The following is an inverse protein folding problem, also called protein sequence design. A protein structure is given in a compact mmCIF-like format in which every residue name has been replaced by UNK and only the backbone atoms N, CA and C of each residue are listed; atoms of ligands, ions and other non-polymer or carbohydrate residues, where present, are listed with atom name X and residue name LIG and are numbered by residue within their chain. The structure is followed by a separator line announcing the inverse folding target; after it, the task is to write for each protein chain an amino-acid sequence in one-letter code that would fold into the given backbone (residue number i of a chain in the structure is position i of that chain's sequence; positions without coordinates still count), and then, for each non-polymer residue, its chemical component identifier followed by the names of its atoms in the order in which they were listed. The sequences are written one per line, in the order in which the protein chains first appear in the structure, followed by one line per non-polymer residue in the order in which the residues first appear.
data_IF_266353276899
#
_entry.id   IF_266353276899
#
_cell.length_a   1.000
_cell.length_b   1.000
_cell.length_c   1.000
_cell.angle_alpha   90.00
_cell.angle_beta   90.00
_cell.angle_gamma   90.00
#
_symmetry.space_group_name_H-M   'P 1'
#
loop_
_entity.id
_entity.type
_entity.pdbx_description
1 polymer ?
#
# COMPACT_ATOMS: atom_id res chain seq x y z
N UNK A 1 23.77 -13.88 33.36
CA UNK A 1 23.23 -15.15 33.20
C UNK A 1 21.71 -14.64 33.83
N UNK A 2 21.10 -14.53 32.79
CA UNK A 2 19.81 -14.82 32.28
C UNK A 2 19.45 -14.46 30.68
N UNK A 3 19.18 -15.89 30.49
CA UNK A 3 18.49 -15.94 28.75
C UNK A 3 17.31 -16.20 28.81
N UNK A 4 16.70 -14.60 28.02
CA UNK A 4 15.44 -15.53 27.21
C UNK A 4 15.62 -15.57 25.93
N UNK A 5 15.64 -16.90 25.47
CA UNK A 5 15.33 -17.16 23.67
C UNK A 5 14.36 -16.99 23.79
N UNK A 6 14.06 -16.28 23.16
CA UNK A 6 12.74 -16.41 21.49
C UNK A 6 12.44 -17.00 20.36
N UNK A 7 13.69 -18.36 20.37
CA UNK A 7 13.47 -18.24 18.93
C UNK A 7 12.13 -18.20 18.08
N UNK A 8 12.08 -16.89 17.36
CA UNK A 8 10.83 -16.86 15.97
C UNK A 8 12.01 -16.98 14.81
N UNK A 9 11.74 -18.06 14.40
CA UNK A 9 12.40 -18.01 12.80
C UNK A 9 11.55 -17.39 11.83
N UNK A 10 12.63 -16.13 11.09
CA UNK A 10 12.49 -15.26 9.80
C UNK A 10 11.52 -16.13 8.71
N UNK A 11 11.68 -17.70 9.11
CA UNK A 11 10.93 -18.51 8.12
C UNK A 11 9.23 -18.31 8.16
N UNK A 12 8.77 -18.01 9.31
CA UNK A 12 7.36 -18.21 9.42
C UNK A 12 6.59 -16.84 9.14
N UNK A 13 7.20 -15.71 9.18
CA UNK A 13 6.75 -14.53 9.10
C UNK A 13 6.89 -14.18 7.46
N UNK A 14 7.37 -14.77 6.47
CA UNK A 14 7.54 -14.75 5.08
C UNK A 14 6.33 -15.66 4.62
N UNK A 15 5.98 -17.02 5.58
CA UNK A 15 5.14 -17.79 4.97
C UNK A 15 3.40 -16.78 5.41
N UNK A 16 3.43 -16.95 6.81
CA UNK A 16 2.21 -16.27 6.76
C UNK A 16 1.83 -15.14 5.95
N UNK A 17 2.38 -13.72 5.76
CA UNK A 17 2.33 -12.53 4.77
C UNK A 17 2.43 -13.11 3.65
N UNK A 18 3.11 -14.38 2.57
CA UNK A 18 2.61 -14.55 0.96
C UNK A 18 1.44 -15.45 1.22
N UNK A 19 0.67 -15.41 2.81
CA UNK A 19 -1.09 -16.50 2.20
C UNK A 19 -1.67 -15.02 2.88
N UNK A 20 -1.44 -13.70 3.32
CA UNK A 20 -2.85 -13.07 3.37
C UNK A 20 -2.66 -12.07 1.73
N UNK A 21 -1.37 -12.17 1.27
CA UNK A 21 -1.62 -11.18 0.02
C UNK A 21 -2.22 -12.07 -1.39
N UNK A 22 -2.16 -13.74 -1.12
CA UNK A 22 -3.04 -14.79 -1.77
C UNK A 22 -3.96 -14.69 -1.50
N UNK A 23 -4.66 -14.01 -0.08
CA UNK A 23 -5.99 -14.23 0.47
C UNK A 23 -6.94 -12.66 -0.12
N UNK A 24 -5.79 -11.63 0.03
CA UNK A 24 -6.21 -10.67 -0.73
C UNK A 24 -6.25 -10.23 -2.30
N UNK A 25 -5.78 -11.84 -3.27
CA UNK A 25 -5.81 -11.47 -4.23
C UNK A 25 -7.38 -12.49 -4.60
N UNK A 26 -7.74 -13.58 -4.06
CA UNK A 26 -8.39 -14.58 -4.01
C UNK A 26 -9.67 -13.81 -3.61
N UNK A 27 -10.13 -13.03 -2.70
CA UNK A 27 -11.31 -12.35 -2.35
C UNK A 27 -11.38 -11.03 -3.45
N UNK A 28 -10.87 -10.57 -3.78
CA UNK A 28 -10.47 -9.64 -5.37
C UNK A 28 -10.73 -10.02 -6.45
N UNK A 29 -10.75 -11.53 -6.80
CA UNK A 29 -11.43 -12.49 -7.75
C UNK A 29 -12.92 -12.99 -7.30
N UNK A 30 -12.94 -13.19 -6.26
CA UNK A 30 -14.07 -13.53 -5.84
C UNK A 30 -15.08 -12.60 -6.09
N UNK A 31 -14.76 -11.56 -5.59
CA UNK A 31 -15.70 -10.25 -5.44
C UNK A 31 -15.88 -10.28 -7.23
N UNK A 32 -15.07 -9.99 -7.96
CA UNK A 32 -15.17 -9.64 -9.49
C UNK A 32 -15.59 -10.48 -10.41
N UNK A 33 -15.15 -11.61 -9.80
CA UNK A 33 -16.47 -13.10 -10.63
C UNK A 33 -17.57 -14.14 -10.37
N UNK A 34 -18.17 -13.25 -9.08
CA UNK A 34 -18.94 -13.75 -8.21
C UNK A 34 -19.01 -15.32 -8.07
N UNK A 35 -18.65 -15.98 -8.35
CA UNK A 35 -17.86 -17.60 -8.33
C UNK A 35 -17.13 -17.96 -6.64
N UNK A 36 -18.31 -19.37 -6.58
CA UNK A 36 -17.37 -19.96 -5.64
C UNK A 36 -16.02 -20.71 -6.23
N UNK A 37 -14.71 -19.91 -5.80
CA UNK A 37 -13.27 -20.80 -6.51
C UNK A 37 -13.19 -22.08 -5.89
N UNK A 38 -13.51 -23.46 -6.93
CA UNK A 38 -13.03 -24.65 -6.64
C UNK A 38 -11.58 -24.34 -6.25
N UNK A 39 -10.79 -25.20 -6.12
CA UNK A 39 -9.67 -26.08 -6.21
C UNK A 39 -8.88 -25.62 -7.76
N UNK A 40 -9.51 -26.41 -8.31
CA UNK A 40 -9.52 -26.43 -10.04
C UNK A 40 -9.35 -25.18 -10.32
N UNK A 41 -10.16 -24.24 -10.49
CA UNK A 41 -10.48 -22.95 -10.91
C UNK A 41 -9.21 -21.96 -10.42
N UNK A 42 -8.96 -22.42 -9.18
CA UNK A 42 -7.90 -21.59 -8.34
C UNK A 42 -6.73 -21.92 -8.84
N UNK A 43 -6.84 -22.95 -9.35
CA UNK A 43 -5.53 -23.60 -10.08
C UNK A 43 -4.69 -23.49 -11.22
N UNK A 44 -6.26 -22.98 -11.75
CA UNK A 44 -6.35 -22.44 -13.60
C UNK A 44 -5.79 -21.12 -13.56
N UNK A 45 -6.56 -20.31 -12.61
CA UNK A 45 -6.05 -18.84 -12.09
C UNK A 45 -4.38 -18.71 -11.96
N UNK A 46 -3.97 -19.20 -10.80
CA UNK A 46 -2.64 -18.98 -11.35
C UNK A 46 -1.41 -19.82 -12.03
N UNK A 47 -2.04 -20.91 -13.00
CA UNK A 47 -1.61 -20.85 -13.93
C UNK A 47 -1.77 -20.06 -15.26
N UNK A 48 -2.76 -19.99 -15.11
CA UNK A 48 -2.82 -18.00 -16.18
C UNK A 48 -2.08 -17.40 -15.74
N UNK A 49 -2.29 -16.36 -14.37
CA UNK A 49 -1.09 -15.69 -13.90
C UNK A 49 0.06 -15.90 -13.94
N UNK A 50 1.05 -17.12 -13.81
CA UNK A 50 2.17 -17.54 -13.86
C UNK A 50 2.51 -17.37 -15.58
N UNK A 51 1.53 -17.74 -16.03
CA UNK A 51 2.13 -17.48 -17.90
C UNK A 51 2.19 -16.39 -18.30
N UNK A 52 0.82 -15.47 -17.92
CA UNK A 52 1.07 -14.01 -18.21
C UNK A 52 1.88 -13.34 -17.60
N UNK A 53 2.45 -13.55 -16.44
CA UNK A 53 3.21 -12.77 -15.82
C UNK A 53 5.08 -13.18 -16.04
N UNK A 54 5.13 -14.32 -16.86
CA UNK A 54 6.41 -14.88 -17.86
C UNK A 54 6.08 -13.96 -19.34
N UNK A 55 4.84 -13.62 -19.81
CA UNK A 55 5.09 -12.88 -20.87
C UNK A 55 4.56 -11.27 -20.74
N UNK A 56 4.87 -10.68 -19.47
CA UNK A 56 4.85 -9.73 -19.33
C UNK A 56 5.86 -8.69 -18.73
N UNK A 57 7.20 -9.85 -18.61
CA UNK A 57 8.73 -9.50 -18.86
C UNK A 57 9.20 -8.86 -19.51
N UNK A 58 8.58 -8.51 -20.91
CA UNK A 58 9.03 -8.07 -21.94
C UNK A 58 8.62 -6.79 -22.04
N UNK A 59 9.56 -5.82 -22.55
CA UNK A 59 9.01 -3.96 -22.86
C UNK A 59 7.66 -3.97 -23.57
N UNK A 60 6.68 -4.53 -22.64
CA UNK A 60 5.21 -4.20 -22.27
C UNK A 60 5.12 -2.51 -22.56
N UNK A 61 4.59 -1.92 -23.17
CA UNK A 61 4.14 -0.35 -22.82
C UNK A 61 3.09 -0.34 -21.52
N UNK A 62 2.91 0.72 -21.19
CA UNK A 62 1.78 0.75 -20.18
C UNK A 62 0.20 0.54 -20.68
N UNK A 63 0.15 1.04 -21.73
CA UNK A 63 -1.25 0.82 -22.57
C UNK A 63 -1.30 -0.50 -22.57
N UNK A 64 -0.46 -1.88 -22.66
CA UNK A 64 -0.85 -2.72 -23.43
C UNK A 64 -1.83 -3.67 -22.31
N UNK A 65 -2.73 -4.42 -23.28
CA UNK A 65 -4.10 -4.49 -22.79
C UNK A 65 -3.45 -6.05 -21.55
N UNK A 66 -2.50 -6.58 -21.59
CA UNK A 66 -2.26 -7.91 -21.19
C UNK A 66 -1.46 -6.98 -19.73
N UNK A 67 -0.50 -6.18 -19.96
CA UNK A 67 -0.12 -5.49 -18.48
C UNK A 67 -1.52 -4.83 -17.79
N UNK A 68 -2.27 -4.28 -18.47
CA UNK A 68 -3.71 -3.46 -17.71
C UNK A 68 -4.73 -4.47 -17.34
N UNK A 69 -4.66 -6.16 -17.73
CA UNK A 69 -5.05 -6.97 -17.46
C UNK A 69 -4.65 -7.45 -16.16
N UNK A 70 -3.08 -7.40 -16.01
CA UNK A 70 -2.55 -7.51 -15.14
C UNK A 70 -2.92 -6.78 -13.43
N UNK A 71 -2.41 -5.63 -13.82
CA UNK A 71 -2.74 -4.83 -12.84
C UNK A 71 -4.11 -4.40 -12.33
N UNK A 72 -5.10 -4.27 -13.24
CA UNK A 72 -6.74 -4.56 -12.64
C UNK A 72 -6.79 -5.67 -12.39
N UNK A 73 -5.93 -6.89 -12.01
CA UNK A 73 -6.87 -8.28 -11.78
C UNK A 73 -5.48 -8.76 -10.33
N UNK A 74 -4.36 -8.08 -10.06
CA UNK A 74 -3.63 -8.09 -8.93
C UNK A 74 -2.74 -7.35 -8.49
N UNK A 75 -2.84 -6.07 -8.67
CA UNK A 75 -1.87 -5.08 -8.62
C UNK A 75 -3.15 -3.79 -8.06
N UNK A 76 -4.03 -4.07 -7.98
CA UNK A 76 -4.97 -2.64 -8.31
C UNK A 76 -6.42 -3.16 -7.40
N UNK A 77 -6.23 -2.77 -6.32
CA UNK A 77 -7.36 -2.85 -5.42
C UNK A 77 -8.15 -1.97 -4.80
N UNK A 78 -9.41 -2.32 -4.96
CA UNK A 78 -10.81 -0.75 -4.67
C UNK A 78 -10.69 -0.90 -3.50
N UNK A 79 -10.85 0.69 -2.69
CA UNK A 79 -11.72 0.43 -1.35
C UNK A 79 -12.69 -0.59 -1.13
N UNK A 80 -12.70 -0.85 -0.34
CA UNK A 80 -13.73 -2.14 0.37
C UNK A 80 -15.26 -1.27 1.27
N UNK A 81 -15.22 0.08 0.92
CA UNK A 81 -16.29 0.99 1.76
C UNK A 81 -16.52 0.68 3.11
N UNK A 82 -15.65 0.15 3.82
CA UNK A 82 -15.41 -0.01 5.42
C UNK A 82 -15.58 1.42 5.76
N UNK A 83 -15.95 1.81 7.10
CA UNK A 83 -15.29 3.12 7.81
C UNK A 83 -13.88 2.67 8.03
N UNK A 84 -13.35 4.23 8.35
CA UNK A 84 -11.86 4.18 8.81
C UNK A 84 -11.44 3.69 9.67
N UNK A 85 -10.14 2.82 9.68
CA UNK A 85 -9.43 2.43 10.68
C UNK A 85 -8.58 2.92 11.43
N UNK A 86 -8.30 4.60 11.30
CA UNK A 86 -7.14 5.68 11.78
C UNK A 86 -7.08 5.26 12.94
N UNK A 87 -5.86 5.89 13.72
CA UNK A 87 -5.77 5.37 14.69
C UNK A 87 -6.37 6.90 16.20
N UNK A 88 -6.77 5.98 16.99
CA UNK A 88 -7.28 7.36 17.86
C UNK A 88 -6.23 8.28 18.27
N UNK A 89 -6.69 9.60 18.46
CA UNK A 89 -5.62 10.58 19.44
C UNK A 89 -5.31 9.89 20.45
N UNK A 90 -6.14 9.25 21.35
CA UNK A 90 -5.52 8.99 22.73
C UNK A 90 -4.22 8.24 22.70
N UNK A 91 -4.06 7.64 21.46
CA UNK A 91 -2.46 6.80 21.66
C UNK A 91 -1.64 7.95 21.35
N UNK A 92 -0.61 7.30 22.24
CA UNK A 92 0.81 8.05 22.80
C UNK A 92 1.73 8.23 21.59
N UNK A 93 1.51 7.62 20.20
CA UNK A 93 2.46 7.78 18.83
C UNK A 93 1.70 8.69 18.40
N UNK A 94 0.07 8.29 18.57
CA UNK A 94 -0.29 9.95 17.62
C UNK A 94 -0.31 11.18 18.69
N UNK A 95 -0.60 10.75 19.81
CA UNK A 95 -0.45 12.10 20.71
C UNK A 95 0.71 13.07 20.12
N UNK A 96 2.28 12.20 20.17
CA UNK A 96 3.59 12.63 19.83
C UNK A 96 2.95 13.19 18.28
N UNK A 97 2.71 12.50 16.99
CA UNK A 97 2.38 12.62 15.99
C UNK A 97 1.70 13.87 15.74
N UNK A 98 0.25 13.56 16.13
CA UNK A 98 -0.58 14.93 16.13
C UNK A 98 0.26 16.36 16.60
N UNK A 99 0.55 16.36 18.25
CA UNK A 99 1.23 17.40 18.51
C UNK A 99 2.81 17.93 17.26
N UNK A 100 3.43 16.79 16.67
CA UNK A 100 4.43 17.56 15.84
C UNK A 100 3.76 17.81 14.45
N UNK A 101 2.54 17.78 14.04
CA UNK A 101 2.41 17.53 12.63
C UNK A 101 1.65 19.60 13.51
N UNK A 102 0.51 19.97 14.17
CA UNK A 102 0.11 20.91 14.80
C UNK A 102 1.26 21.74 14.84
N UNK A 103 2.69 21.71 15.56
CA UNK A 103 3.54 22.68 15.26
C UNK A 103 4.75 23.16 14.37
N UNK A 104 4.56 21.53 13.18
CA UNK A 104 4.98 21.87 12.20
C UNK A 104 4.69 23.14 11.47
N UNK A 105 5.51 24.09 10.95
CA UNK A 105 5.30 25.32 10.06
C UNK A 105 4.97 24.98 8.65
N UNK A 106 5.63 23.74 8.05
CA UNK A 106 5.11 22.77 6.77
C UNK A 106 3.73 22.49 6.68
N UNK A 107 3.37 21.65 7.99
CA UNK A 107 1.63 20.86 7.94
C UNK A 107 0.87 21.92 7.98
N UNK A 108 0.88 23.31 8.91
CA UNK A 108 0.19 24.36 9.05
C UNK A 108 -0.22 25.19 7.49
N UNK A 109 0.93 25.32 6.52
CA UNK A 109 1.18 25.75 5.15
C UNK A 109 0.59 25.39 4.47
N UNK A 110 0.94 23.79 4.24
CA UNK A 110 0.15 22.59 3.27
C UNK A 110 -1.50 23.05 3.73
N UNK A 111 -1.67 22.35 4.78
CA UNK A 111 -3.03 22.45 5.26
C UNK A 111 -3.96 24.08 4.34
N UNK A 112 -3.34 25.33 4.93
CA UNK A 112 -3.92 26.76 4.27
C UNK A 112 -3.92 26.42 2.50
N UNK A 113 -2.82 25.68 2.24
CA UNK A 113 -2.95 25.95 0.44
C UNK A 113 -3.94 24.75 -0.04
N UNK A 114 -3.97 24.00 0.23
CA UNK A 114 -4.76 22.92 0.02
C UNK A 114 -6.54 23.28 0.59
N UNK A 115 -6.75 23.84 1.34
CA UNK A 115 -8.24 25.10 1.81
C UNK A 115 -8.15 26.35 0.40
N UNK A 116 -6.97 27.32 0.56
CA UNK A 116 -6.91 28.05 -0.81
C UNK A 116 -7.37 27.43 -1.85
N UNK A 117 -6.85 26.17 -2.21
CA UNK A 117 -6.70 25.86 -3.75
C UNK A 117 -8.28 24.80 -3.85
N UNK A 118 -8.70 24.00 -2.63
CA UNK A 118 -9.59 22.70 -3.19
C UNK A 118 -11.19 22.93 -2.16
N UNK A 119 -10.96 24.21 -1.41
CA UNK A 119 -12.78 24.15 -0.50
C UNK A 119 -13.65 24.64 -1.22
N UNK A 120 -13.24 24.96 -2.38
CA UNK A 120 -14.29 25.64 -3.56
C UNK A 120 -14.09 24.65 -4.92
N UNK A 121 -13.76 23.94 -4.78
CA UNK A 121 -13.67 22.99 -6.23
C UNK A 121 -14.16 21.93 -5.86
N UNK A 122 -14.52 21.11 -7.00
CA UNK A 122 -15.44 19.77 -6.76
C UNK A 122 -14.00 19.07 -6.68
N UNK A 123 -13.96 17.90 -5.98
CA UNK A 123 -13.61 16.43 -5.82
C UNK A 123 -12.86 16.40 -6.94
N UNK A 124 -11.52 15.76 -6.41
CA UNK A 124 -10.54 15.41 -7.86
C UNK A 124 -10.13 13.99 -7.69
N UNK A 125 -8.70 13.69 -8.25
CA UNK A 125 -8.41 12.32 -8.29
C UNK A 125 -7.18 12.33 -7.88
N UNK A 126 -6.48 12.13 -6.76
CA UNK A 126 -5.04 11.96 -6.22
C UNK A 126 -4.26 11.06 -6.39
N UNK A 127 -2.93 10.71 -6.51
CA UNK A 127 -2.18 9.88 -6.45
C UNK A 127 -1.20 10.33 -5.53
N UNK A 128 -0.83 8.89 -4.38
CA UNK A 128 -0.09 9.10 -3.83
C UNK A 128 1.45 7.61 -3.34
N UNK A 129 2.59 8.07 -4.05
CA UNK A 129 3.79 7.18 -3.76
C UNK A 129 4.36 7.15 -3.09
N UNK A 130 4.20 6.42 -2.52
CA UNK A 130 5.07 6.21 -0.84
C UNK A 130 3.75 6.39 0.11
N UNK A 131 2.78 5.32 -0.19
CA UNK A 131 1.69 5.44 0.81
C UNK A 131 1.85 5.51 2.69
N UNK A 132 3.00 4.49 2.60
CA UNK A 132 3.19 3.65 3.72
C UNK A 132 1.97 3.19 4.44
N UNK A 133 1.69 3.33 5.69
CA UNK A 133 0.62 3.00 6.60
C UNK A 133 -0.76 3.70 6.00
N UNK A 134 -1.17 4.58 5.01
CA UNK A 134 -1.84 4.96 4.85
C UNK A 134 -2.84 6.14 5.76
N UNK A 135 -2.06 6.56 6.53
CA UNK A 135 -2.37 7.09 7.51
C UNK A 135 -1.07 8.34 8.07
N UNK A 136 -0.01 7.57 8.61
CA UNK A 136 1.13 8.45 9.18
C UNK A 136 1.96 9.56 7.90
N UNK A 137 2.10 10.35 8.21
CA UNK A 137 2.73 11.57 6.98
C UNK A 137 1.65 11.36 5.77
N UNK A 138 0.94 10.53 5.40
CA UNK A 138 -0.11 10.98 4.42
C UNK A 138 -0.34 12.14 4.09
N UNK A 139 -0.08 12.52 3.07
CA UNK A 139 -0.47 13.63 1.95
C UNK A 139 -1.83 14.24 1.80
N UNK A 140 -2.46 12.86 1.23
CA UNK A 140 -3.93 12.82 0.97
C UNK A 140 -5.04 12.55 1.53
N UNK A 141 -4.76 12.22 2.70
CA UNK A 141 -5.42 11.50 3.93
C UNK A 141 -6.59 12.85 4.18
N UNK A 142 -5.90 14.08 3.47
CA UNK A 142 -6.80 15.44 4.48
C UNK A 142 -7.71 16.11 2.52
N UNK A 143 -7.00 15.77 1.66
CA UNK A 143 -7.56 15.91 0.14
C UNK A 143 -8.90 14.82 0.39
N UNK A 144 -8.62 13.69 0.72
CA UNK A 144 -9.78 12.82 0.62
C UNK A 144 -10.66 12.84 1.92
N UNK A 145 -10.79 12.99 3.38
CA UNK A 145 -11.55 13.29 4.33
C UNK A 145 -12.07 14.44 4.29
N UNK A 146 -11.35 16.04 3.83
CA UNK A 146 -11.82 16.99 4.33
C UNK A 146 -12.73 17.63 2.50
N UNK A 147 -12.09 17.25 1.61
CA UNK A 147 -12.09 17.73 0.19
C UNK A 147 -13.15 16.46 -0.88
N UNK A 148 -13.43 15.62 -0.18
CA UNK A 148 -13.95 14.53 -0.58
C UNK A 148 -13.19 13.69 -2.26
N UNK A 149 -11.96 13.86 -2.35
CA UNK A 149 -10.95 13.35 -3.06
C UNK A 149 -11.30 11.82 -2.99
N UNK A 150 -11.26 11.13 -4.32
CA UNK A 150 -10.64 9.87 -4.31
C UNK A 150 -9.10 9.68 -5.12
N UNK A 151 -8.38 8.74 -4.67
CA UNK A 151 -7.15 8.25 -5.21
C UNK A 151 -6.85 7.14 -5.90
N UNK A 152 -5.65 6.90 -5.62
CA UNK A 152 -4.47 5.69 -5.85
C UNK A 152 -3.95 6.04 -5.27
N UNK A 153 -3.36 5.06 -3.80
CA UNK A 153 -2.33 4.78 -2.84
C UNK A 153 -1.58 3.99 -3.33
N UNK A 154 -0.08 4.20 -3.69
CA UNK A 154 1.00 3.10 -3.82
C UNK A 154 2.24 2.91 -3.04
N UNK A 155 2.34 1.82 -2.27
CA UNK A 155 3.13 1.28 -1.41
C UNK A 155 3.71 -0.28 -1.81
N UNK A 156 5.06 -0.05 -1.99
CA UNK A 156 5.89 -1.52 -2.60
C UNK A 156 6.23 -2.16 -1.23
N UNK A 157 6.56 -1.54 -0.25
CA UNK A 157 6.86 -2.17 0.97
C UNK A 157 5.39 -2.70 1.80
N UNK A 158 6.03 -4.54 2.03
CA UNK A 158 5.14 -5.02 2.15
C UNK A 158 4.59 -5.22 3.59
N UNK A 159 4.58 -4.66 4.44
CA UNK A 159 4.17 -4.63 5.81
C UNK A 159 3.67 -3.03 6.19
N UNK A 160 4.19 -2.16 5.60
CA UNK A 160 3.18 -0.66 5.30
C UNK A 160 2.21 -0.85 4.37
N UNK A 161 1.89 -1.97 3.13
CA UNK A 161 0.84 -1.84 2.23
C UNK A 161 0.16 -2.72 3.55
N UNK A 162 0.35 -3.82 4.20
CA UNK A 162 -0.26 -4.32 5.04
C UNK A 162 -1.37 -3.78 5.56
N UNK A 163 -0.41 -2.59 6.58
CA UNK A 163 -0.61 -1.72 7.58
C UNK A 163 -2.30 -0.57 7.09
N UNK A 164 -1.85 -0.08 5.57
CA UNK A 164 -2.30 0.70 4.91
C UNK A 164 -3.78 0.31 4.70
N UNK A 165 -3.38 -1.02 3.85
CA UNK A 165 -5.12 -2.05 4.09
C UNK A 165 -6.22 -1.67 5.30
N UNK A 166 -5.52 -2.25 6.21
CA UNK A 166 -5.61 -2.00 7.36
C UNK A 166 -6.53 -0.83 8.31
N UNK A 167 -6.32 0.47 7.12
CA UNK A 167 -7.11 1.70 7.70
C UNK A 167 -8.70 1.68 6.38
N UNK A 168 -8.37 1.07 5.99
CA UNK A 168 -9.86 1.17 5.06
C UNK A 168 -9.74 2.91 4.42
N UNK A 169 -9.36 3.25 3.61
CA UNK A 169 -8.70 4.39 3.12
C UNK A 169 -9.58 4.13 2.04
N UNK A 170 -10.41 5.13 1.90
CA UNK A 170 -11.58 5.35 0.56
C UNK A 170 -11.13 5.85 -0.66
N UNK A 171 -10.07 5.12 -0.93
CA UNK A 171 -8.80 5.03 -2.32
C UNK A 171 -8.56 3.86 -3.09
N UNK A 172 -8.32 3.96 -4.09
CA UNK A 172 -7.51 2.32 -4.67
C UNK A 172 -6.31 2.31 -4.19
N UNK A 173 -6.01 1.16 -4.17
CA UNK A 173 -4.87 0.56 -3.39
C UNK A 173 -3.82 -0.08 -4.55
N UNK A 174 -2.11 0.22 -4.17
CA UNK A 174 -1.26 -0.60 -4.64
C UNK A 174 -0.23 -1.07 -4.36
N UNK A 175 -0.26 -2.61 -4.35
CA UNK A 175 1.02 -3.52 -3.55
C UNK A 175 2.77 -3.42 -4.78
N UNK A 176 2.34 -1.99 -5.40
CA UNK A 176 3.97 -1.80 -6.25
C UNK A 176 4.31 -0.92 -6.17
N UNK A 177 5.47 -0.19 -7.45
CA UNK A 177 6.21 0.50 -6.75
C UNK A 177 6.16 1.39 -8.25
N UNK A 178 6.66 2.61 -8.58
CA UNK A 178 6.52 3.51 -9.50
C UNK A 178 7.80 3.10 -11.00
N UNK A 179 7.17 2.70 -11.71
CA UNK A 179 8.19 1.90 -13.02
C UNK A 179 9.38 3.06 -12.88
N UNK A 180 11.08 3.09 -12.94
CA UNK A 180 12.09 3.83 -13.11
C UNK A 180 12.31 3.33 -14.78
N UNK A 181 11.67 2.55 -15.57
CA UNK A 181 11.84 2.33 -16.85
C UNK A 181 10.34 2.29 -17.57
N UNK A 182 10.40 2.66 -18.90
CA UNK A 182 9.00 2.99 -19.49
C UNK A 182 8.55 1.65 -19.71
N UNK A 183 8.65 0.79 -19.27
CA UNK A 183 7.86 -0.55 -19.18
C UNK A 183 7.85 -1.15 -17.77
N UNK A 184 7.01 -2.15 -17.48
CA UNK A 184 6.87 -2.62 -16.18
C UNK A 184 8.54 -3.99 -15.61
N UNK A 185 8.70 -3.90 -14.31
CA UNK A 185 9.78 -4.32 -14.60
C UNK A 185 9.55 -5.37 -12.63
N UNK A 186 10.12 -6.21 -12.43
CA UNK A 186 10.54 -6.27 -10.72
C UNK A 186 12.13 -5.93 -10.69
N UNK A 187 11.65 -4.76 -9.40
CA UNK A 187 13.39 -4.31 -8.54
C UNK A 187 12.81 -5.13 -7.33
N UNK A 188 13.98 -5.28 -6.72
CA UNK A 188 14.14 -5.70 -5.24
C UNK A 188 14.37 -4.53 -4.70
N UNK A 189 13.23 -4.21 -3.21
CA UNK A 189 13.28 -2.95 -2.53
C UNK A 189 14.37 -3.77 -1.21
N UNK A 190 15.32 -3.27 -1.10
CA UNK A 190 16.34 -3.91 0.46
C UNK A 190 15.63 -2.57 1.61
N UNK A 191 15.05 -3.17 2.54
CA UNK A 191 14.73 -2.56 3.78
C UNK A 191 15.58 -2.23 4.52
N UNK A 192 17.03 -1.43 5.00
CA UNK A 192 17.61 -1.64 5.99
C UNK A 192 16.94 -0.74 7.42
N UNK A 193 16.42 -2.44 8.13
CA UNK A 193 15.75 -2.25 9.44
C UNK A 193 17.09 -2.73 10.61
N UNK A 194 17.80 -1.70 11.01
CA UNK A 194 17.79 -1.75 12.50
C UNK A 194 17.12 -2.47 13.53
N UNK A 195 17.43 -3.19 14.65
CA UNK A 195 16.45 -3.59 15.66
C UNK A 195 15.69 -2.21 16.31
N UNK A 196 15.17 -1.89 15.53
CA UNK A 196 14.63 -0.48 16.38
C UNK A 196 12.96 -1.34 16.71
N UNK A 197 12.99 -1.01 18.30
CA UNK A 197 12.04 -0.81 19.42
C UNK A 197 10.44 -0.77 18.14
N UNK A 198 9.49 -1.21 18.42
CA UNK A 198 7.64 -0.77 17.98
C UNK A 198 7.62 0.50 17.59
N UNK A 199 8.05 1.39 18.76
CA UNK A 199 8.32 2.91 18.91
C UNK A 199 8.96 3.43 17.73
N UNK A 200 9.90 3.23 17.12
CA UNK A 200 10.21 3.78 15.93
C UNK A 200 9.95 3.36 14.78
N UNK A 201 8.69 3.26 14.41
CA UNK A 201 8.37 3.24 12.93
C UNK A 201 8.62 4.02 11.76
N UNK A 202 8.46 5.28 12.28
CA UNK A 202 9.41 6.15 11.18
C UNK A 202 10.15 6.28 10.34
N UNK A 203 11.06 5.24 10.78
CA UNK A 203 12.06 4.71 10.15
C UNK A 203 12.05 4.02 8.51
N UNK A 204 11.11 3.48 8.79
CA UNK A 204 10.36 2.52 7.34
C UNK A 204 10.14 3.65 6.46
N UNK A 205 10.52 4.93 6.38
CA UNK A 205 10.22 5.69 5.38
C UNK A 205 11.56 5.91 4.22
N UNK A 206 12.58 5.05 4.91
CA UNK A 206 14.16 5.13 4.19
C UNK A 206 14.25 3.72 3.71
N UNK A 207 13.96 3.19 2.35
CA UNK A 207 14.16 2.13 1.68
C UNK A 207 15.08 2.23 0.47
N UNK A 208 16.15 1.32 -0.10
CA UNK A 208 17.01 1.79 -1.38
C UNK A 208 16.50 0.25 -2.60
N UNK A 209 16.62 1.13 -3.70
CA UNK A 209 16.18 0.41 -4.23
C UNK A 209 17.44 0.06 -4.94
N UNK A 210 17.71 -1.67 -5.11
CA UNK A 210 19.50 -1.96 -5.64
C UNK A 210 18.95 -2.23 -7.13
N UNK A 211 19.86 -2.00 -8.05
CA UNK A 211 20.05 -2.26 -9.47
C UNK A 211 20.58 -3.78 -9.29
N UNK A 212 19.06 -4.58 -10.09
CA UNK A 212 20.09 -6.08 -10.14
C UNK A 212 20.47 -6.11 -11.78
#
# INVERSE_FOLDING_TARGET
MHQYGDQYTEGDFNQEANVKKDSDVEEHLRAKHGLPLNLTVLAQLHNATAQVLSQVKGPLTADDPKALWLLRTYYLFPPDGLPYNLREDTDATMLSYTHYKQKSPSWAFIDHILHDLFSKQPPGFFLEAGALDGEFLSNTLQLERRYGWTGLLVEAERESYLALRDKHRHAWSSPACLATKPFQHTAVLTTFREQVSKAQWWQRGAARIEKV
#
